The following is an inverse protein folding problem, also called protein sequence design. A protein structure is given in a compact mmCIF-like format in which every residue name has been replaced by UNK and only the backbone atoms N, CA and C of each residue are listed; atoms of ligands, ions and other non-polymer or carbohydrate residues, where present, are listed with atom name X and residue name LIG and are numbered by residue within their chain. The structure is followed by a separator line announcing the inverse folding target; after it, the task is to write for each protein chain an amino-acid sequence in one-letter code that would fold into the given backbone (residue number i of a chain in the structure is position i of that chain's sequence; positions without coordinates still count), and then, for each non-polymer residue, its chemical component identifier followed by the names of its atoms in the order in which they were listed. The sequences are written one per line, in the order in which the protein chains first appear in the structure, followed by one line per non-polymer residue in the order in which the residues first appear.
data_IF_700579550925
#
_entry.id   IF_700579550925
#
_cell.length_a   1.000
_cell.length_b   1.000
_cell.length_c   1.000
_cell.angle_alpha   90.00
_cell.angle_beta   90.00
_cell.angle_gamma   90.00
#
_symmetry.space_group_name_H-M   'P 1'
#
loop_
_entity.id
_entity.type
_entity.pdbx_description
1 polymer ?
#
# COMPACT_ATOMS: atom_id res chain seq x y z
N UNK A 1 -7.70 0.81 -10.51
CA UNK A 1 -6.47 2.12 -10.45
C UNK A 1 -7.08 2.82 -9.53
N UNK A 2 -8.33 3.18 -9.27
CA UNK A 2 -8.67 4.29 -8.00
C UNK A 2 -8.40 3.17 -6.65
N UNK A 3 -8.89 2.30 -7.06
CA UNK A 3 -8.66 0.85 -5.64
C UNK A 3 -6.96 1.13 -5.39
N UNK A 4 -6.60 0.90 -6.88
CA UNK A 4 -4.63 0.98 -6.15
C UNK A 4 -4.20 2.08 -5.83
N UNK A 5 -4.27 3.01 -6.67
CA UNK A 5 -4.36 4.79 -5.62
C UNK A 5 -4.60 4.58 -3.63
N UNK A 6 -5.84 4.43 -4.01
CA UNK A 6 -6.14 4.38 -2.28
C UNK A 6 -5.17 3.43 -1.53
N UNK A 7 -4.96 2.25 -1.96
CA UNK A 7 -3.93 1.19 -1.43
C UNK A 7 -2.64 1.92 -1.47
N UNK A 8 -2.34 2.62 -2.46
CA UNK A 8 -0.98 2.91 -2.37
C UNK A 8 -0.91 4.25 -1.38
N UNK A 9 -1.92 4.99 -0.89
CA UNK A 9 -2.35 6.08 -0.01
C UNK A 9 -2.14 5.59 0.99
N UNK A 10 -2.91 4.30 1.39
CA UNK A 10 -3.05 4.01 2.89
C UNK A 10 -2.13 3.07 3.23
N UNK A 11 -1.01 2.83 2.44
CA UNK A 11 0.14 2.45 2.37
C UNK A 11 0.93 3.41 3.23
N UNK A 12 1.33 4.34 1.91
CA UNK A 12 2.11 5.67 2.88
C UNK A 12 1.93 6.32 4.02
N UNK A 13 0.41 6.10 4.24
CA UNK A 13 -0.64 6.45 5.59
C UNK A 13 -0.09 6.05 6.84
N UNK A 14 -0.70 4.36 6.11
CA UNK A 14 -0.04 3.32 7.38
C UNK A 14 1.45 3.46 8.14
N UNK A 15 1.99 3.81 6.69
CA UNK A 15 3.66 3.43 7.19
C UNK A 15 4.27 4.74 8.30
N UNK A 16 3.79 6.17 7.94
CA UNK A 16 3.93 7.18 8.81
C UNK A 16 3.17 7.34 10.22
N UNK A 17 1.66 6.64 10.38
CA UNK A 17 1.04 6.41 11.41
C UNK A 17 1.10 5.52 12.34
N UNK A 18 1.77 4.35 11.63
CA UNK A 18 1.71 3.08 12.76
C UNK A 18 2.61 2.94 14.05
N UNK A 19 2.13 2.51 14.65
CA UNK A 19 2.45 2.47 16.17
C UNK A 19 3.92 1.48 16.32
N UNK A 20 5.12 2.22 15.65
CA UNK A 20 6.35 1.16 15.73
C UNK A 20 6.92 1.44 17.17
N UNK A 21 7.82 0.28 17.12
CA UNK A 21 9.16 0.58 18.30
C UNK A 21 10.24 1.08 17.82
N UNK A 22 11.00 1.19 18.76
CA UNK A 22 12.21 2.46 18.36
C UNK A 22 13.16 1.68 17.83
N UNK A 23 12.82 0.25 17.21
CA UNK A 23 14.44 -0.59 16.77
C UNK A 23 13.46 -0.38 14.78
N UNK A 24 11.93 -0.66 15.09
CA UNK A 24 11.05 -0.38 13.59
C UNK A 24 11.34 0.96 13.10
N UNK A 25 11.15 1.81 14.10
CA UNK A 25 11.17 2.96 13.45
C UNK A 25 12.79 3.83 13.18
N UNK A 26 13.72 3.33 13.47
CA UNK A 26 14.90 3.56 13.18
C UNK A 26 15.15 2.54 11.52
N UNK A 27 14.77 2.04 11.80
CA UNK A 27 14.95 1.14 10.04
C UNK A 27 14.21 1.44 9.33
N UNK A 28 13.04 2.08 9.09
CA UNK A 28 12.08 3.02 8.27
C UNK A 28 12.70 4.63 8.02
N UNK A 29 13.13 4.61 8.93
CA UNK A 29 14.12 5.90 8.74
C UNK A 29 15.50 5.53 8.07
N UNK A 30 16.07 4.75 7.92
CA UNK A 30 17.24 4.47 7.60
C UNK A 30 16.57 3.55 6.08
N UNK A 31 15.66 3.22 5.93
CA UNK A 31 14.99 3.42 4.19
C UNK A 31 15.11 4.77 3.75
N UNK A 32 15.04 5.80 4.31
CA UNK A 32 14.55 6.59 4.00
C UNK A 32 16.16 8.06 4.30
N UNK A 33 17.20 7.19 4.52
CA UNK A 33 18.16 8.23 4.20
C UNK A 33 18.16 8.98 5.73
N UNK A 34 17.32 9.02 6.60
CA UNK A 34 17.45 9.86 7.51
C UNK A 34 17.99 9.82 8.70
N UNK A 35 18.29 8.04 9.17
CA UNK A 35 19.55 7.47 10.18
C UNK A 35 20.28 6.43 9.02
N UNK A 36 21.23 5.99 9.78
CA UNK A 36 22.39 5.04 8.96
C UNK A 36 21.53 3.65 9.44
N UNK A 37 21.61 2.59 8.92
CA UNK A 37 21.36 1.60 9.21
C UNK A 37 22.08 0.78 10.58
N UNK A 38 21.15 0.36 11.55
CA UNK A 38 21.49 -0.63 12.79
C UNK A 38 22.91 -1.35 12.29
N UNK A 39 23.78 -2.10 12.89
CA UNK A 39 24.45 -3.47 12.53
C UNK A 39 23.72 -4.56 12.41
N UNK A 40 24.29 -4.51 10.92
CA UNK A 40 23.39 -5.63 10.08
C UNK A 40 24.54 -6.46 9.15
N UNK A 41 24.17 -7.52 8.93
CA UNK A 41 24.77 -8.52 8.17
C UNK A 41 25.16 -7.63 6.79
N UNK A 42 26.34 -8.29 6.28
CA UNK A 42 26.50 -7.78 4.69
C UNK A 42 25.01 -7.90 3.85
N UNK A 43 24.29 -9.74 3.96
CA UNK A 43 23.47 -10.07 2.97
C UNK A 43 21.97 -9.35 3.18
N UNK A 44 21.57 -8.92 4.46
CA UNK A 44 20.65 -8.02 5.16
C UNK A 44 20.52 -6.46 4.57
N UNK A 45 21.76 -5.96 4.85
CA UNK A 45 21.99 -4.91 4.68
C UNK A 45 22.14 -5.05 2.06
N UNK A 46 22.34 -5.97 1.81
CA UNK A 46 21.72 -5.95 0.86
C UNK A 46 20.45 -6.13 -0.37
N UNK A 47 20.00 -6.49 1.19
CA UNK A 47 18.59 -6.89 1.16
C UNK A 47 17.51 -5.55 1.28
N UNK A 48 18.10 -4.93 2.29
CA UNK A 48 17.38 -3.36 2.77
C UNK A 48 17.43 -2.52 1.42
N UNK A 49 18.72 -2.19 1.09
CA UNK A 49 19.57 -1.71 -0.21
C UNK A 49 18.11 -1.62 -1.84
N UNK A 50 17.60 -3.21 -1.59
CA UNK A 50 16.68 -3.62 -2.73
C UNK A 50 15.23 -2.98 -2.38
N UNK A 51 14.93 -2.96 -1.00
CA UNK A 51 13.72 -2.72 -0.34
C UNK A 51 13.57 -1.34 -0.78
N UNK A 52 14.72 -0.52 -0.72
CA UNK A 52 14.85 1.22 -1.01
C UNK A 52 14.19 1.15 -2.30
N UNK A 53 14.77 0.53 -3.52
CA UNK A 53 14.32 0.64 -4.77
C UNK A 53 12.56 0.38 -4.88
N UNK A 54 12.38 -0.45 -4.46
CA UNK A 54 10.81 -0.95 -4.50
C UNK A 54 9.99 0.31 -3.65
N UNK A 55 10.62 1.01 -2.52
CA UNK A 55 9.90 1.80 -1.99
C UNK A 55 9.64 3.18 -2.65
N UNK A 56 10.81 3.83 -3.41
CA UNK A 56 10.89 4.79 -4.63
C UNK A 56 10.30 4.17 -5.46
N UNK A 57 10.12 3.15 -6.54
CA UNK A 57 9.34 2.91 -7.29
C UNK A 57 7.73 2.94 -6.77
N UNK A 58 7.43 2.33 -5.24
CA UNK A 58 6.43 2.94 -4.56
C UNK A 58 5.49 4.30 -4.96
N UNK A 59 6.55 4.78 -4.62
CA UNK A 59 5.81 6.29 -4.27
C UNK A 59 6.37 7.43 -5.97
N UNK A 60 6.77 6.48 -6.91
CA UNK A 60 6.78 7.08 -8.41
C UNK A 60 5.49 6.59 -8.61
N UNK A 61 5.24 5.33 -8.95
CA UNK A 61 3.82 5.15 -9.22
C UNK A 61 2.69 6.00 -8.30
N UNK A 62 2.90 5.74 -6.89
CA UNK A 62 1.58 6.91 -6.31
C UNK A 62 1.23 7.84 -6.76
N UNK A 63 2.57 8.62 -7.69
CA UNK A 63 2.60 10.40 -7.76
C UNK A 63 2.03 10.28 -9.50
N UNK A 64 2.48 8.91 -9.69
CA UNK A 64 1.57 8.78 -11.51
C UNK A 64 0.31 8.57 -11.16
N UNK A 65 0.02 7.35 -10.21
CA UNK A 65 -1.58 7.73 -10.33
C UNK A 65 -2.20 8.57 -9.69
N UNK A 66 -1.93 9.59 -8.80
CA UNK A 66 -2.25 10.64 -8.26
C UNK A 66 -2.51 11.69 -9.68
N UNK A 67 -1.71 11.93 -10.63
CA UNK A 67 -2.02 12.80 -11.98
C UNK A 67 -3.07 12.20 -12.87
N UNK A 68 -3.26 10.58 -13.10
CA UNK A 68 -4.11 10.08 -13.84
C UNK A 68 -5.24 9.88 -13.23
N UNK A 69 -5.86 9.80 -12.03
CA UNK A 69 -6.70 9.69 -11.51
C UNK A 69 -7.20 11.47 -10.97
N UNK A 70 -6.48 12.76 -11.17
CA UNK A 70 -7.27 14.15 -11.45
C UNK A 70 -7.69 14.05 -12.61
N UNK A 71 -7.10 13.10 -13.90
CA UNK A 71 -7.46 13.97 -15.23
C UNK A 71 -9.15 11.74 -15.25
N UNK A 72 -8.46 11.43 -14.48
CA UNK A 72 -10.21 10.30 -14.73
C UNK A 72 -10.18 9.63 -13.45
N UNK A 73 -11.60 10.38 -12.94
CA UNK A 73 -11.72 10.17 -11.72
C UNK A 73 -12.78 9.11 -11.65
N UNK A 74 -13.07 8.23 -12.73
CA UNK A 74 -14.10 7.12 -12.62
C UNK A 74 -13.61 5.90 -11.75
N UNK A 75 -14.35 6.10 -11.07
CA UNK A 75 -14.59 4.34 -10.16
C UNK A 75 -14.92 3.39 -11.40
N UNK A 76 -14.22 2.27 -11.30
CA UNK A 76 -14.68 1.31 -11.46
C UNK A 76 -15.19 0.08 -10.35
N UNK A 77 -16.43 0.10 -10.34
CA UNK A 77 -16.56 -0.99 -8.66
C UNK A 77 -17.06 -2.05 -8.94
N UNK A 78 -16.98 -2.55 -10.30
CA UNK A 78 -16.46 -4.47 -10.26
C UNK A 78 -15.32 -4.50 -10.11
N UNK A 79 -14.36 -3.93 -10.42
CA UNK A 79 -13.26 -3.94 -10.57
C UNK A 79 -12.18 -4.19 -9.02
N UNK A 80 -13.10 -3.06 -8.39
CA UNK A 80 -12.98 -3.07 -6.82
C UNK A 80 -13.71 -3.88 -5.94
N UNK A 81 -14.25 -4.39 -6.30
CA UNK A 81 -15.55 -5.42 -5.78
C UNK A 81 -14.31 -6.87 -5.92
N UNK A 82 -14.33 -6.66 -7.24
CA UNK A 82 -13.32 -8.14 -7.33
C UNK A 82 -12.10 -7.85 -5.89
N UNK A 83 -11.68 -7.10 -6.49
CA UNK A 83 -10.00 -6.95 -5.85
C UNK A 83 -10.25 -6.95 -3.67
N UNK A 84 -11.75 -6.25 -3.17
CA UNK A 84 -11.87 -6.33 -2.16
C UNK A 84 -12.16 -7.92 -1.83
N UNK A 85 -12.82 -9.03 -2.79
CA UNK A 85 -13.73 -10.23 -2.56
C UNK A 85 -12.64 -11.32 -2.55
N UNK A 86 -11.04 -11.11 -3.31
CA UNK A 86 -10.13 -11.50 -3.21
C UNK A 86 -8.82 -11.32 -2.38
N UNK A 87 -8.94 -10.09 -1.99
CA UNK A 87 -7.95 -9.96 -0.64
C UNK A 87 -7.97 -10.28 0.77
N UNK A 88 -9.17 -10.67 1.08
CA UNK A 88 -8.88 -11.68 2.27
C UNK A 88 -8.50 -12.93 1.92
N UNK A 89 -8.13 -13.66 0.66
CA UNK A 89 -7.62 -14.86 0.56
C UNK A 89 -5.97 -14.89 1.12
N UNK A 90 -5.72 -13.83 0.31
CA UNK A 90 -4.23 -13.34 0.66
C UNK A 90 -3.70 -13.20 2.37
N UNK A 91 -4.95 -13.07 3.14
CA UNK A 91 -5.03 -12.85 4.48
C UNK A 91 -4.40 -14.34 5.40
N UNK A 92 -5.99 -14.84 4.58
CA UNK A 92 -5.49 -16.75 4.90
C UNK A 92 -4.93 -17.10 5.28
N UNK A 93 -3.52 -17.23 4.03
CA UNK A 93 -2.76 -17.82 3.66
C UNK A 93 -1.36 -16.80 3.51
N UNK A 94 -1.55 -16.24 4.83
CA UNK A 94 -0.38 -14.86 4.82
C UNK A 94 0.77 -15.16 4.70
N UNK A 95 1.11 -16.78 5.48
CA UNK A 95 2.86 -16.95 5.42
C UNK A 95 3.16 -17.07 3.67
N UNK A 96 2.17 -17.80 3.12
CA UNK A 96 2.36 -18.56 1.63
C UNK A 96 2.44 -17.66 1.29
N UNK A 97 1.66 -16.55 0.62
CA UNK A 97 1.73 -15.11 0.03
C UNK A 97 2.91 -14.65 0.57
N UNK A 98 3.32 -14.14 1.89
CA UNK A 98 4.49 -13.27 1.83
C UNK A 98 6.09 -14.08 1.17
N UNK A 99 5.66 -15.09 1.00
CA UNK A 99 6.89 -15.83 0.64
C UNK A 99 7.37 -16.24 -0.93
N UNK A 100 5.37 -16.19 -1.53
CA UNK A 100 5.45 -15.78 -3.16
C UNK A 100 5.94 -14.46 -3.17
N UNK A 101 5.57 -13.68 -3.03
CA UNK A 101 5.59 -11.92 -2.87
C UNK A 101 7.31 -12.16 -3.13
N UNK A 102 8.16 -12.62 -2.18
CA UNK A 102 9.34 -12.62 -1.54
C UNK A 102 9.85 -13.20 -2.92
N UNK A 103 9.73 -14.15 -3.37
CA UNK A 103 10.37 -14.68 -4.40
C UNK A 103 9.58 -14.33 -5.48
N UNK A 104 8.78 -13.30 -5.87
CA UNK A 104 8.99 -12.51 -7.48
C UNK A 104 9.66 -11.37 -7.05
N UNK A 105 10.17 -10.64 -6.06
CA UNK A 105 10.49 -9.74 -5.71
C UNK A 105 12.42 -9.35 -5.66
N UNK A 106 12.19 -11.23 -5.03
CA UNK A 106 13.87 -11.05 -4.53
C UNK A 106 14.08 -12.45 -5.35
N UNK A 107 13.91 -12.91 -6.67
CA UNK A 107 14.53 -14.58 -7.36
C UNK A 107 16.02 -14.77 -6.74
N UNK A 108 17.10 -13.53 -6.54
CA UNK A 108 17.66 -14.51 -6.11
C UNK A 108 17.92 -14.81 -4.86
N UNK A 109 16.68 -15.24 -3.58
CA UNK A 109 16.52 -15.66 -2.69
C UNK A 109 17.45 -14.70 -1.62
N UNK A 110 18.03 -13.66 -1.60
CA UNK A 110 18.75 -13.00 -0.38
C UNK A 110 17.67 -12.62 0.61
N UNK A 111 16.99 -12.60 0.70
CA UNK A 111 15.34 -12.89 1.64
C UNK A 111 15.19 -13.71 2.98
N UNK A 112 16.09 -14.63 3.46
CA UNK A 112 16.08 -15.97 3.69
C UNK A 112 17.25 -15.34 4.80
N UNK A 113 16.47 -15.47 6.21
CA UNK A 113 17.65 -14.72 7.07
C UNK A 113 17.55 -15.40 8.49
N UNK A 114 18.48 -16.01 9.34
CA UNK A 114 18.37 -16.77 10.41
C UNK A 114 17.07 -16.21 11.67
N UNK A 115 16.60 -16.82 12.10
CA UNK A 115 15.25 -16.19 12.93
C UNK A 115 16.23 -15.71 14.47
N UNK A 116 17.27 -15.45 14.61
CA UNK A 116 18.45 -14.26 15.42
C UNK A 116 18.64 -13.32 14.73
N UNK A 117 18.26 -12.88 13.39
CA UNK A 117 18.59 -12.05 12.49
C UNK A 117 18.33 -10.69 13.12
N UNK A 118 18.85 -9.68 12.77
CA UNK A 118 18.15 -8.04 13.44
C UNK A 118 16.89 -8.11 12.34
N UNK A 119 16.80 -8.13 10.82
CA UNK A 119 15.49 -8.38 10.11
C UNK A 119 14.65 -8.65 10.73
N UNK A 120 14.78 -10.06 11.51
CA UNK A 120 13.46 -10.95 11.62
C UNK A 120 13.20 -10.87 13.11
N UNK A 121 14.39 -10.18 14.05
CA UNK A 121 13.75 -9.62 14.91
C UNK A 121 13.11 -8.38 15.46
N UNK A 122 13.28 -7.40 14.20
CA UNK A 122 12.54 -6.36 14.33
C UNK A 122 11.54 -6.17 13.69
N UNK A 123 11.78 -6.90 12.56
CA UNK A 123 10.11 -6.94 11.61
C UNK A 123 9.92 -8.73 11.18
N UNK A 124 9.26 -9.47 12.32
CA UNK A 124 8.73 -10.55 12.46
C UNK A 124 7.19 -10.58 11.62
N UNK A 125 7.40 -11.54 11.24
CA UNK A 125 6.09 -11.80 9.98
C UNK A 125 4.79 -11.62 10.60
N UNK A 126 4.33 -11.05 11.53
CA UNK A 126 3.25 -10.84 12.80
C UNK A 126 3.20 -9.55 12.29
N UNK A 127 3.86 -8.85 12.50
CA UNK A 127 3.91 -7.01 11.85
C UNK A 127 3.84 -6.66 10.46
N UNK A 128 4.72 -7.56 9.68
CA UNK A 128 4.04 -7.61 8.04
C UNK A 128 2.39 -7.78 7.92
N UNK A 129 1.84 -8.73 8.66
CA UNK A 129 0.49 -9.01 8.64
C UNK A 129 -0.77 -7.82 9.32
N UNK A 130 -0.11 -7.66 10.66
CA UNK A 130 -1.07 -6.17 11.21
C UNK A 130 -0.54 -4.73 10.00
N UNK A 131 0.60 -4.37 9.27
CA UNK A 131 0.56 -3.70 8.46
C UNK A 131 -0.20 -3.85 7.70
N UNK A 132 -0.25 -5.00 6.63
CA UNK A 132 -1.00 -5.55 5.68
C UNK A 132 -2.57 -5.20 5.95
N UNK A 133 -3.30 -5.76 7.09
CA UNK A 133 -4.72 -5.36 7.59
C UNK A 133 -4.68 -4.40 7.85
N UNK A 134 -4.28 -3.05 8.29
CA UNK A 134 -4.19 -1.65 8.63
C UNK A 134 -4.39 -0.99 7.25
N UNK A 135 -3.15 -1.16 6.52
CA UNK A 135 -3.21 -0.55 4.71
C UNK A 135 -4.68 -1.41 4.35
N UNK A 136 -5.16 -2.36 4.09
CA UNK A 136 -6.36 -3.07 3.68
C UNK A 136 -7.18 -2.11 3.97
N UNK A 137 -7.65 -2.35 5.21
CA UNK A 137 -9.23 -1.59 5.83
C UNK A 137 -8.83 -0.23 5.44
N UNK A 138 -7.75 0.36 5.82
CA UNK A 138 -7.68 2.30 5.42
C UNK A 138 -8.06 2.14 3.38
N UNK A 139 -7.43 1.41 2.92
CA UNK A 139 -7.64 1.37 0.98
C UNK A 139 -9.36 1.53 1.06
N UNK A 140 -9.42 0.53 1.99
CA UNK A 140 -11.26 0.54 1.44
C UNK A 140 -12.22 1.36 2.08
N UNK A 141 -11.63 1.75 3.06
CA UNK A 141 -12.36 2.99 3.30
C UNK A 141 -12.34 4.13 2.78
N UNK A 142 -11.12 4.59 2.22
CA UNK A 142 -10.86 5.46 1.22
C UNK A 142 -11.59 5.61 -0.03
N UNK A 143 -11.58 4.19 -0.54
CA UNK A 143 -12.16 4.02 -1.79
C UNK A 143 -13.75 3.88 -1.64
N UNK A 144 -14.23 3.52 -0.52
CA UNK A 144 -15.80 4.34 -0.39
C UNK A 144 -16.13 5.19 -0.07
N UNK A 145 -15.25 6.50 0.29
CA UNK A 145 -15.38 7.66 0.71
C UNK A 145 -15.53 8.30 -1.01
N UNK A 146 -14.34 8.07 -1.69
CA UNK A 146 -14.08 8.39 -3.08
C UNK A 146 -15.14 8.09 -3.87
N UNK A 147 -15.79 6.95 -3.80
CA UNK A 147 -17.14 6.74 -4.46
C UNK A 147 -18.24 7.03 -4.73
N UNK A 148 -18.19 7.66 -3.07
CA UNK A 148 -19.62 8.31 -2.45
C UNK A 148 -19.29 9.86 -3.19
N UNK A 149 -18.22 10.59 -2.62
CA UNK A 149 -18.40 11.79 -3.32
C UNK A 149 -18.54 11.89 -4.54
N UNK A 150 -17.98 10.79 -5.48
CA UNK A 150 -17.81 10.67 -7.00
C UNK A 150 -19.42 11.10 -7.22
N UNK A 151 -20.26 9.88 -7.24
CA UNK A 151 -21.78 9.89 -7.52
C UNK A 151 -22.56 11.01 -6.71
N UNK A 152 -21.72 11.15 -5.63
CA UNK A 152 -22.83 12.43 -5.40
C UNK A 152 -22.90 13.57 -5.97
N UNK A 153 -20.99 14.18 -6.72
CA UNK A 153 -21.34 14.78 -7.75
C UNK A 153 -22.28 14.72 -9.00
N UNK A 154 -21.94 13.35 -9.26
CA UNK A 154 -22.68 12.77 -10.69
C UNK A 154 -24.12 12.86 -10.63
N UNK A 155 -24.50 12.86 -9.70
CA UNK A 155 -26.34 13.16 -9.00
C UNK A 155 -26.67 14.65 -9.05
N UNK A 156 -25.96 15.42 -8.72
CA UNK A 156 -26.20 16.74 -8.64
C UNK A 156 -25.65 17.40 -9.99
N UNK A 157 -24.84 17.00 -10.65
CA UNK A 157 -24.86 17.86 -11.89
C UNK A 157 -25.96 16.93 -12.95
N UNK A 158 -26.44 15.87 -12.84
CA UNK A 158 -27.14 15.34 -13.71
C UNK A 158 -28.77 16.13 -13.37
N UNK A 159 -28.95 16.26 -11.83
CA UNK A 159 -30.42 17.08 -11.75
C UNK A 159 -30.27 18.65 -12.18
N UNK A 160 -29.17 19.31 -11.74
CA UNK A 160 -29.19 20.61 -12.35
C UNK A 160 -29.19 20.63 -14.09
N UNK A 161 -28.69 19.71 -14.99
CA UNK A 161 -28.79 19.42 -16.27
C UNK A 161 -30.12 19.24 -16.62
N UNK A 162 -31.08 18.47 -15.91
CA UNK A 162 -32.69 18.36 -16.17
C UNK A 162 -33.54 19.55 -16.23
N UNK A 163 -33.47 19.75 -14.60
CA UNK A 163 -34.04 20.94 -14.20
C UNK A 163 -33.59 22.39 -15.57
N UNK A 164 -32.39 22.52 -16.10
CA UNK A 164 -32.08 23.69 -16.92
C UNK A 164 -33.11 23.16 -18.48
N UNK A 165 -33.16 22.03 -18.86
CA UNK A 165 -33.73 21.76 -19.92
C UNK A 165 -35.36 22.05 -19.99
N UNK A 166 -36.20 21.35 -18.61
CA UNK A 166 -37.56 21.99 -18.31
C UNK A 166 -37.55 23.25 -18.03
N UNK A 167 -36.86 23.90 -17.83
CA UNK A 167 -36.67 25.31 -17.77
C UNK A 167 -37.17 26.21 -19.62
N UNK A 168 -37.35 25.65 -20.30
CA UNK A 168 -36.66 25.94 -21.90
C UNK A 168 -37.83 25.48 -22.31
#
# INVERSE_FOLDING_TARGET
MIFVLCLLIAFWTVLLLFPYNTAQQDLILAIFHLREYAPMTAAELAHMHEVEYYFVAALILTITLCVYAYKQPKPYWHVTLLCVLLSPLTLINFHQTWDMLHKIFFPQGNYIFPYDSYLITTVPLEFFLQFSVATFILAVILYTVWTCVYYRQWVSSFLSSLSSRLSK
#
